data_IF_847070007548
#
_entry.id   IF_847070007548
#
_cell.length_a   1.000
_cell.length_b   1.000
_cell.length_c   1.000
_cell.angle_alpha   90.00
_cell.angle_beta   90.00
_cell.angle_gamma   90.00
#
_symmetry.space_group_name_H-M   'P 1'
#
loop_
_entity.id
_entity.type
_entity.pdbx_description
1 polymer ?
#
# COMPACT_ATOMS: atom_id res chain seq x y z
N UNK A 1 -2.11 8.54 -0.44
CA UNK A 1 -2.21 7.03 -0.25
C UNK A 1 -1.05 5.79 -0.49
N UNK A 2 -0.69 5.56 0.56
CA UNK A 2 0.29 4.59 0.54
C UNK A 2 0.60 3.24 -0.21
N UNK A 3 1.70 2.73 -0.75
CA UNK A 3 1.86 1.54 -1.12
C UNK A 3 1.46 0.22 -0.07
N UNK A 4 1.82 -0.68 -0.83
CA UNK A 4 1.59 -1.76 -0.38
C UNK A 4 3.33 -2.32 0.68
N UNK A 5 2.82 -2.59 1.79
CA UNK A 5 3.81 -2.68 3.14
C UNK A 5 4.37 -0.80 3.12
N UNK A 6 3.87 0.01 3.12
CA UNK A 6 4.20 1.70 3.11
C UNK A 6 3.30 1.76 4.26
N UNK A 7 3.72 3.15 4.95
CA UNK A 7 3.28 3.63 6.08
C UNK A 7 3.08 5.19 5.87
N UNK A 8 2.11 6.03 6.07
CA UNK A 8 2.27 7.54 5.71
C UNK A 8 3.16 8.68 6.30
N UNK A 9 3.66 7.69 7.35
CA UNK A 9 5.23 8.72 7.93
C UNK A 9 6.14 8.55 6.92
N UNK A 10 6.22 7.86 6.23
CA UNK A 10 7.43 7.60 5.28
C UNK A 10 7.56 9.11 4.08
N UNK A 11 6.26 9.50 4.29
CA UNK A 11 5.61 10.78 3.51
C UNK A 11 5.75 12.15 3.94
N UNK A 12 6.17 12.17 5.25
CA UNK A 12 5.96 13.28 5.68
C UNK A 12 6.88 15.18 5.13
N UNK A 13 7.84 14.30 5.00
CA UNK A 13 8.33 15.56 3.80
C UNK A 13 7.74 16.18 2.78
N UNK A 14 7.10 15.29 1.93
CA UNK A 14 6.22 15.70 0.83
C UNK A 14 4.92 16.09 1.38
N UNK A 15 4.41 15.38 2.29
CA UNK A 15 2.91 16.30 3.10
C UNK A 15 3.21 17.63 3.53
N UNK A 16 4.32 18.01 4.58
CA UNK A 16 4.69 19.20 4.90
C UNK A 16 4.86 20.57 3.91
N UNK A 17 5.28 19.64 2.45
CA UNK A 17 5.77 20.42 1.46
C UNK A 17 4.48 20.90 0.88
N UNK A 18 3.49 19.96 0.98
CA UNK A 18 2.54 20.13 0.41
C UNK A 18 1.51 21.59 1.09
N UNK A 19 1.38 21.38 2.30
CA UNK A 19 0.39 22.02 3.49
C UNK A 19 1.46 23.60 3.43
N UNK A 20 2.94 23.38 2.99
CA UNK A 20 3.43 25.16 2.95
C UNK A 20 2.93 25.02 1.85
N UNK A 21 2.83 24.70 0.49
CA UNK A 21 2.08 25.19 -0.63
C UNK A 21 0.74 25.71 -0.29
N UNK A 22 -0.19 25.73 0.87
CA UNK A 22 -1.10 25.66 1.31
C UNK A 22 -2.53 25.05 1.11
N UNK A 23 -2.30 23.91 0.63
CA UNK A 23 -3.04 22.69 0.18
C UNK A 23 -3.58 21.73 1.61
N UNK A 24 -4.64 21.57 1.90
CA UNK A 24 -4.74 20.63 3.54
C UNK A 24 -4.24 19.50 2.82
N UNK A 25 -3.80 18.46 3.56
CA UNK A 25 -3.32 17.04 3.21
C UNK A 25 -3.67 16.43 4.45
N UNK A 26 -4.63 15.11 3.90
CA UNK A 26 -4.64 13.97 4.46
C UNK A 26 -4.15 13.01 3.91
N UNK A 27 -3.45 12.12 4.60
CA UNK A 27 -2.58 10.87 4.65
C UNK A 27 -3.69 9.38 5.55
N UNK A 28 -3.70 8.58 5.15
CA UNK A 28 -4.46 7.19 5.78
C UNK A 28 -3.77 6.15 5.14
N UNK A 29 -2.93 5.26 6.18
CA UNK A 29 -2.76 3.93 5.90
C UNK A 29 -4.50 2.99 5.78
N UNK A 30 -3.67 1.60 5.01
CA UNK A 30 -5.03 1.15 4.55
C UNK A 30 -5.20 0.21 5.54
N UNK A 31 -6.41 -0.18 5.45
CA UNK A 31 -6.72 -2.03 6.29
C UNK A 31 -5.73 -2.54 6.50
N UNK A 32 -5.40 -3.06 7.47
CA UNK A 32 -4.76 -4.22 7.79
C UNK A 32 -2.98 -3.92 7.62
N UNK A 33 -2.82 -2.93 7.22
CA UNK A 33 -1.02 -1.97 6.66
C UNK A 33 -0.92 -1.34 8.09
N UNK A 34 0.20 -1.24 8.13
CA UNK A 34 1.11 0.07 9.24
C UNK A 34 0.03 0.05 10.52
N UNK A 35 -0.33 1.26 11.01
CA UNK A 35 -1.07 2.08 11.81
C UNK A 35 -2.69 1.07 12.20
N UNK A 36 -2.70 0.77 10.85
CA UNK A 36 -4.32 0.36 10.38
C UNK A 36 -4.32 -1.22 11.26
N UNK A 37 -3.72 -1.82 11.57
CA UNK A 37 -3.54 -2.98 12.26
C UNK A 37 -2.94 -4.21 11.45
N UNK A 38 -3.70 -5.94 11.42
CA UNK A 38 -2.71 -6.93 10.49
C UNK A 38 -4.64 -7.81 10.44
N UNK A 39 -4.46 -8.00 9.27
CA UNK A 39 -5.96 -9.17 8.87
C UNK A 39 -5.31 -10.60 8.61
N UNK A 40 -3.68 -10.84 8.57
CA UNK A 40 -3.09 -12.48 8.02
C UNK A 40 -3.25 -12.88 9.80
N UNK A 41 -2.45 -13.52 10.01
CA UNK A 41 -2.40 -15.10 10.57
C UNK A 41 -0.98 -14.43 12.00
N UNK A 42 -0.29 -13.48 11.52
CA UNK A 42 0.51 -13.25 12.03
C UNK A 42 0.58 -11.43 11.83
N UNK A 43 1.93 -11.07 13.15
CA UNK A 43 1.92 -9.43 13.32
C UNK A 43 2.61 -8.91 11.96
N UNK A 44 2.99 -9.55 10.87
CA UNK A 44 3.69 -9.05 9.80
C UNK A 44 2.78 -9.71 8.73
N UNK A 45 2.67 -10.41 8.30
CA UNK A 45 2.21 -10.68 7.22
C UNK A 45 0.54 -9.96 6.34
N UNK A 46 0.62 -9.30 5.49
CA UNK A 46 0.06 -8.34 4.70
C UNK A 46 -1.36 -9.02 3.91
N UNK A 47 -2.34 -9.28 4.60
CA UNK A 47 -3.68 -9.77 4.22
C UNK A 47 -5.01 -8.62 3.61
N UNK A 48 -5.94 -9.29 2.57
CA UNK A 48 -6.98 -8.54 2.64
C UNK A 48 -7.68 -9.71 1.63
N UNK A 49 -9.19 -9.82 1.83
CA UNK A 49 -9.76 -11.00 1.22
C UNK A 49 -9.95 -10.41 -0.27
N UNK A 50 -10.39 -9.33 -0.22
CA UNK A 50 -11.01 -8.64 -1.32
C UNK A 50 -10.05 -7.18 -1.55
N UNK A 51 -9.43 -6.77 -2.74
CA UNK A 51 -9.29 -5.15 -2.75
C UNK A 51 -10.32 -4.04 -3.02
N UNK A 52 -11.99 -5.18 -3.63
CA UNK A 52 -13.16 -3.90 -3.22
C UNK A 52 -13.08 -3.56 -2.10
N UNK A 53 -12.94 -3.94 -0.41
CA UNK A 53 -12.77 -4.07 0.60
C UNK A 53 -12.53 -2.39 0.60
N UNK A 54 -10.74 -2.34 0.20
CA UNK A 54 -9.90 -0.82 -0.05
C UNK A 54 -10.92 -0.06 -0.79
N UNK A 55 -11.37 -0.49 -1.79
CA UNK A 55 -12.11 0.22 -2.61
C UNK A 55 -13.38 1.57 -2.15
N UNK A 56 -13.87 0.24 -1.30
CA UNK A 56 -15.45 0.73 -0.29
C UNK A 56 -14.45 1.60 0.72
N UNK A 57 -13.23 1.48 1.40
CA UNK A 57 -12.76 2.07 2.59
C UNK A 57 -12.60 3.67 2.11
N UNK A 58 -11.94 3.29 0.82
CA UNK A 58 -11.77 5.30 0.24
C UNK A 58 -12.91 5.79 -0.46
N UNK A 59 -13.81 5.14 -0.64
CA UNK A 59 -15.22 5.71 -0.86
C UNK A 59 -15.93 6.51 0.23
N UNK A 60 -16.01 5.56 1.20
CA UNK A 60 -15.86 5.98 2.44
C UNK A 60 -15.38 7.14 3.10
N UNK A 61 -13.99 6.85 3.01
CA UNK A 61 -12.89 7.97 3.42
C UNK A 61 -13.02 9.83 2.50
N UNK A 62 -13.19 9.23 1.16
CA UNK A 62 -13.68 10.33 0.25
C UNK A 62 -14.64 11.19 0.51
N UNK A 63 -15.95 10.63 0.48
CA UNK A 63 -17.01 11.14 0.74
C UNK A 63 -17.19 11.87 2.48
N UNK A 64 -16.84 11.56 3.23
CA UNK A 64 -16.15 12.04 4.83
C UNK A 64 -15.50 13.64 4.58
N UNK A 65 -14.14 13.12 3.96
CA UNK A 65 -13.41 14.38 3.82
C UNK A 65 -13.75 15.30 3.39
N UNK A 66 -14.32 14.87 2.04
CA UNK A 66 -15.07 15.82 0.96
C UNK A 66 -16.45 16.70 1.43
N UNK A 67 -16.95 16.57 2.04
CA UNK A 67 -18.29 16.93 2.98
C UNK A 67 -17.79 18.00 4.10
N UNK A 68 -16.34 17.92 4.82
CA UNK A 68 -16.07 18.47 6.08
C UNK A 68 -14.69 19.42 5.20
N UNK A 69 -14.36 19.35 4.25
CA UNK A 69 -13.22 20.00 3.34
C UNK A 69 -13.73 20.84 2.09
N UNK A 70 -13.21 22.34 1.61
CA UNK A 70 -13.57 22.97 0.81
C UNK A 70 -12.70 22.17 -0.69
N UNK A 71 -13.03 22.46 -1.73
CA UNK A 71 -12.29 21.96 -2.76
C UNK A 71 -11.89 23.18 -3.39
N UNK A 72 -10.77 22.82 -4.23
CA UNK A 72 -10.59 21.43 -5.04
C UNK A 72 -10.21 20.18 -4.57
N UNK A 73 -10.50 19.15 -4.92
CA UNK A 73 -9.93 18.16 -4.01
C UNK A 73 -9.27 17.12 -5.08
N UNK A 74 -8.15 16.61 -4.48
CA UNK A 74 -7.16 15.80 -5.47
C UNK A 74 -7.24 14.68 -4.63
N UNK A 75 -6.32 13.46 -5.40
CA UNK A 75 -6.48 11.98 -5.03
C UNK A 75 -4.92 11.74 -5.05
N UNK A 76 -4.12 11.13 -4.33
CA UNK A 76 -2.35 10.80 -4.68
C UNK A 76 -2.43 9.51 -4.23
N UNK A 77 -1.89 8.78 -5.12
CA UNK A 77 -1.55 7.40 -4.33
C UNK A 77 -0.19 6.69 -5.28
N UNK A 78 0.09 5.86 -4.39
CA UNK A 78 1.55 5.50 -4.63
C UNK A 78 1.57 3.81 -4.67
N UNK A 79 2.22 3.17 -6.05
CA UNK A 79 2.15 2.01 -5.76
C UNK A 79 0.30 1.11 -6.28
N UNK A 80 0.52 0.32 -4.98
CA UNK A 80 -0.74 -0.17 -4.62
C UNK A 80 -1.53 1.00 -4.28
N UNK A 81 -1.46 1.70 -3.38
CA UNK A 81 -2.34 2.90 -3.14
C UNK A 81 -2.96 3.67 -4.96
N UNK A 82 -1.92 3.80 -5.68
CA UNK A 82 -2.37 4.07 -7.26
C UNK A 82 -3.37 3.28 -7.44
N UNK A 83 -2.84 2.27 -8.03
CA UNK A 83 -3.97 0.62 -8.43
C UNK A 83 -5.43 1.11 -7.67
N UNK A 84 -5.56 1.53 -6.45
CA UNK A 84 -6.59 1.30 -5.70
C UNK A 84 -7.48 2.89 -5.95
N UNK A 85 -6.59 4.23 -6.18
CA UNK A 85 -7.26 5.45 -6.39
C UNK A 85 -7.53 5.00 -8.24
N UNK A 86 -6.98 4.51 -8.85
CA UNK A 86 -7.36 4.33 -10.11
C UNK A 86 -8.50 3.00 -10.04
N UNK A 87 -8.11 2.07 -9.84
CA UNK A 87 -9.93 1.32 -9.34
C UNK A 87 -11.03 2.63 -9.50
N UNK A 88 -10.95 2.84 -8.04
CA UNK A 88 -12.28 3.68 -7.46
C UNK A 88 -12.43 4.99 -8.87
N UNK A 89 -11.52 5.48 -9.25
CA UNK A 89 -12.00 6.56 -10.13
C UNK A 89 -12.67 5.61 -11.36
N UNK A 90 -12.29 4.50 -11.90
CA UNK A 90 -12.91 3.29 -12.71
C UNK A 90 -14.13 2.72 -12.34
N UNK A 91 -14.28 2.34 -11.55
CA UNK A 91 -15.93 2.45 -10.78
C UNK A 91 -16.91 3.61 -10.52
N UNK A 92 -16.51 4.91 -10.52
CA UNK A 92 -17.09 5.67 -9.94
C UNK A 92 -17.33 6.36 -8.63
N UNK A 93 -16.47 5.44 -7.92
CA UNK A 93 -16.62 5.49 -6.16
C UNK A 93 -15.98 6.49 -6.05
N UNK A 94 -15.24 7.55 -6.39
CA UNK A 94 -14.71 8.70 -6.12
C UNK A 94 -14.83 9.53 -7.23
N UNK A 95 -14.74 11.24 -7.29
CA UNK A 95 -14.74 11.90 -8.08
C UNK A 95 -14.12 13.06 -7.98
N UNK A 96 -12.40 12.92 -7.61
CA UNK A 96 -11.41 14.02 -7.22
C UNK A 96 -11.47 15.03 -8.40
N UNK A 97 -10.80 16.28 -8.74
CA UNK A 97 -10.71 17.50 -9.50
C UNK A 97 -9.63 16.81 -10.49
N UNK A 98 -8.69 16.42 -9.84
CA UNK A 98 -7.30 15.30 -10.50
C UNK A 98 -6.86 14.28 -9.24
N UNK A 99 -6.17 13.48 -9.80
CA UNK A 99 -5.44 12.44 -9.43
C UNK A 99 -4.14 12.68 -9.70
N UNK A 100 -2.98 12.14 -8.46
CA UNK A 100 -1.64 11.71 -8.99
C UNK A 100 -1.51 10.29 -8.82
N UNK A 101 -1.42 9.40 -9.50
CA UNK A 101 -0.33 8.31 -9.66
C UNK A 101 0.83 8.14 -9.77
N UNK A 102 1.43 7.91 -8.60
CA UNK A 102 2.95 7.65 -8.69
C UNK A 102 3.51 5.92 -8.69
N UNK A 103 4.18 5.66 -9.62
CA UNK A 103 4.24 4.53 -9.96
C UNK A 103 3.25 2.91 -9.53
N UNK A 104 2.28 3.32 -10.38
CA UNK A 104 0.80 2.64 -9.55
C UNK A 104 1.20 1.34 -9.75
N UNK A 105 0.69 0.47 -9.08
CA UNK A 105 0.61 -0.98 -9.49
C UNK A 105 -0.53 -1.79 -10.49
N UNK A 106 0.24 -2.24 -11.88
CA UNK A 106 -0.74 -2.30 -12.84
C UNK A 106 -0.67 -4.00 -13.20
N UNK A 107 -0.20 -4.56 -12.73
CA UNK A 107 0.64 -5.86 -12.37
C UNK A 107 1.78 -6.41 -11.86
N UNK A 108 1.93 -7.83 -11.82
CA UNK A 108 3.30 -8.07 -11.56
C UNK A 108 4.27 -9.08 -12.23
N UNK A 109 5.67 -8.72 -12.47
CA UNK A 109 6.36 -9.04 -13.42
C UNK A 109 6.92 -10.12 -13.11
N UNK A 110 6.62 -11.32 -12.92
CA UNK A 110 7.66 -12.80 -12.51
C UNK A 110 8.24 -13.29 -13.86
N UNK A 111 9.72 -13.18 -13.63
CA UNK A 111 10.63 -13.37 -14.39
C UNK A 111 10.67 -15.02 -14.83
N UNK A 112 10.11 -16.14 -13.98
CA UNK A 112 9.92 -16.88 -14.37
C UNK A 112 8.52 -18.18 -14.84
N UNK A 113 7.24 -17.11 -14.54
CA UNK A 113 6.61 -18.30 -15.09
C UNK A 113 5.17 -16.53 -15.67
N UNK A 114 4.30 -17.33 -16.78
CA UNK A 114 3.46 -16.41 -17.19
C UNK A 114 2.46 -16.31 -16.04
N UNK A 115 1.47 -14.66 -15.76
CA UNK A 115 0.89 -14.21 -15.29
C UNK A 115 -0.46 -15.47 -15.04
N UNK A 116 -0.83 -16.15 -15.71
CA UNK A 116 -1.96 -16.92 -15.72
C UNK A 116 -1.90 -18.22 -14.94
N UNK A 117 -0.43 -18.70 -14.96
CA UNK A 117 0.20 -19.76 -14.00
C UNK A 117 0.37 -18.93 -12.67
N UNK A 118 0.47 -17.98 -12.47
CA UNK A 118 1.13 -17.59 -11.00
C UNK A 118 -0.44 -17.56 -10.26
N UNK A 119 -1.53 -16.99 -11.11
CA UNK A 119 -3.09 -16.76 -10.16
C UNK A 119 -3.47 -18.17 -10.42
N UNK A 120 -3.14 -18.93 -10.96
CA UNK A 120 -3.63 -20.60 -10.87
C UNK A 120 -3.04 -21.32 -9.76
N UNK A 121 -1.85 -20.81 -9.74
CA UNK A 121 -0.60 -21.47 -7.97
C UNK A 121 -1.61 -20.20 -6.70
N UNK A 122 -1.54 -19.03 -7.13
CA UNK A 122 -2.37 -18.32 -6.06
C UNK A 122 -3.51 -18.99 -5.10
N UNK A 123 -4.30 -19.54 -6.65
CA UNK A 123 -5.70 -20.15 -6.18
C UNK A 123 -5.77 -21.37 -5.83
N UNK A 124 -5.14 -22.06 -5.82
CA UNK A 124 -4.63 -23.66 -5.63
C UNK A 124 -3.84 -23.30 -4.31
N UNK A 125 -3.48 -22.41 -3.88
CA UNK A 125 -2.81 -22.41 -2.73
C UNK A 125 -3.57 -21.79 -1.72
N UNK A 126 -4.53 -20.89 -1.90
CA UNK A 126 -5.61 -20.10 -1.13
C UNK A 126 -6.27 -21.75 -0.72
N UNK A 127 -7.01 -22.57 -1.81
CA UNK A 127 -7.97 -23.10 -1.76
C UNK A 127 -7.18 -24.48 -0.57
N UNK A 128 -5.82 -24.72 -0.86
CA UNK A 128 -5.28 -25.84 -0.08
C UNK A 128 -4.85 -25.30 1.40
N UNK A 129 -5.51 -24.38 2.59
CA UNK A 129 -5.16 -23.89 3.62
C UNK A 129 -5.74 -22.31 3.98
N UNK A 130 -5.74 -22.05 5.12
CA UNK A 130 -5.85 -20.74 5.32
C UNK A 130 -5.39 -20.07 4.35
N UNK A 131 -6.01 -18.83 3.52
CA UNK A 131 -5.48 -18.18 2.46
C UNK A 131 -4.89 -16.97 3.27
N UNK A 132 -4.68 -16.66 4.33
CA UNK A 132 -3.90 -15.75 5.30
C UNK A 132 -2.70 -16.15 5.56
N UNK A 133 -2.20 -16.80 5.50
CA UNK A 133 -0.91 -17.39 5.65
C UNK A 133 0.48 -16.63 4.45
N UNK A 134 0.92 -16.88 5.23
CA UNK A 134 2.24 -15.89 3.88
C UNK A 134 1.95 -16.53 2.79
N UNK A 135 2.81 -16.37 1.20
CA UNK A 135 2.80 -16.68 0.49
C UNK A 135 4.10 -16.73 -0.03
N UNK A 136 4.95 -15.93 0.72
CA UNK A 136 6.76 -16.32 0.09
C UNK A 136 7.36 -16.04 2.38
N UNK A 137 8.77 -16.78 2.23
CA UNK A 137 9.23 -15.78 3.17
C UNK A 137 9.62 -14.98 3.42
N UNK A 138 9.51 -14.22 4.31
CA UNK A 138 9.62 -12.81 4.85
C UNK A 138 11.34 -12.67 5.09
N UNK A 139 12.32 -12.18 3.79
CA UNK A 139 13.24 -11.90 3.99
C UNK A 139 14.16 -11.41 4.85
N UNK A 140 13.23 -9.82 5.25
CA UNK A 140 13.55 -8.71 5.66
C UNK A 140 13.26 -8.40 6.96
N UNK A 141 14.37 -8.68 7.89
CA UNK A 141 14.20 -8.19 9.22
C UNK A 141 13.61 -6.82 9.75
N UNK A 142 13.01 -6.32 10.62
CA UNK A 142 12.86 -5.23 11.27
C UNK A 142 14.17 -4.78 11.46
N UNK A 143 14.33 -3.74 10.81
CA UNK A 143 15.57 -2.80 10.73
C UNK A 143 16.76 -3.14 10.56
N UNK A 144 16.83 -4.03 9.68
CA UNK A 144 17.85 -3.85 8.70
C UNK A 144 17.47 -4.62 7.10
N UNK A 145 16.60 -3.42 5.93
CA UNK A 145 16.70 -3.47 4.70
C UNK A 145 17.78 -4.22 4.21
N UNK A 146 17.25 -5.23 3.09
CA UNK A 146 18.72 -4.96 2.32
C UNK A 146 19.44 -4.02 1.62
N UNK A 147 20.21 -4.29 2.03
CA UNK A 147 21.18 -2.22 1.11
C UNK A 147 21.04 -2.73 -0.37
N UNK A 148 20.24 -3.47 -1.16
CA UNK A 148 20.11 -3.72 -2.98
C UNK A 148 18.85 -2.79 -2.71
N UNK A 149 18.17 -2.49 -1.64
CA UNK A 149 16.55 -1.84 -1.88
C UNK A 149 16.91 -0.40 -1.89
N UNK A 150 17.97 0.50 -1.44
CA UNK A 150 17.93 1.66 -1.48
C UNK A 150 18.14 1.97 -2.53
N UNK A 151 19.22 1.16 -3.62
CA UNK A 151 19.12 1.46 -5.21
C UNK A 151 17.72 1.13 -6.04
N UNK A 152 16.84 0.80 -5.85
CA UNK A 152 15.40 0.28 -5.91
C UNK A 152 14.59 1.15 -6.18
N UNK A 153 14.63 2.13 -4.90
CA UNK A 153 13.81 2.98 -3.84
C UNK A 153 14.25 4.53 -4.00
N UNK A 154 15.09 4.98 -3.95
CA UNK A 154 15.22 6.13 -3.88
C UNK A 154 17.04 5.97 -4.37
N UNK A 155 17.53 7.59 -4.79
CA UNK A 155 18.72 8.09 -5.13
C UNK A 155 19.10 8.83 -3.61
N UNK A 156 18.34 9.40 -2.88
CA UNK A 156 18.47 9.92 -1.76
C UNK A 156 18.41 8.93 -0.18
N UNK A 157 20.05 9.10 -0.09
CA UNK A 157 20.10 7.99 1.46
C UNK A 157 19.66 8.44 2.43
N UNK A 158 19.36 10.20 2.94
CA UNK A 158 18.95 10.99 3.89
C UNK A 158 17.06 9.91 4.04
N UNK A 159 16.72 10.33 2.96
CA UNK A 159 15.29 9.63 2.61
C UNK A 159 15.22 8.42 2.99
N UNK A 160 16.07 7.47 2.20
CA UNK A 160 15.95 6.40 2.69
C UNK A 160 16.45 5.70 4.01
N UNK A 161 16.97 6.50 5.12
CA UNK A 161 17.30 6.65 6.45
C UNK A 161 15.63 6.98 7.41
N UNK A 162 15.09 7.91 6.40
CA UNK A 162 13.52 8.09 7.02
C UNK A 162 12.66 7.01 7.39
N UNK A 163 12.76 6.37 6.34
CA UNK A 163 12.22 4.67 6.38
C UNK A 163 12.87 3.89 7.84
N UNK A 164 14.08 3.44 7.20
CA UNK A 164 14.40 3.24 8.83
C UNK A 164 14.42 3.33 9.73
N UNK A 165 14.17 5.06 10.36
CA UNK A 165 14.28 5.70 11.54
C UNK A 165 12.56 5.06 12.01
N UNK A 166 11.97 5.38 10.77
CA UNK A 166 10.05 4.65 11.13
C UNK A 166 9.93 3.86 11.77
N UNK A 167 10.35 2.63 10.73
CA UNK A 167 10.89 1.30 11.02
C UNK A 167 11.43 0.42 12.13
N UNK A 168 12.13 1.03 12.96
CA UNK A 168 13.32 1.13 14.18
C UNK A 168 12.25 1.85 15.41
N UNK A 169 11.82 2.91 15.36
CA UNK A 169 11.06 3.15 16.51
C UNK A 169 9.19 3.13 16.19
N UNK A 170 9.05 2.45 15.50
CA UNK A 170 7.80 1.92 15.33
C UNK A 170 7.33 0.66 14.48
N UNK A 171 8.13 -0.42 14.94
CA UNK A 171 7.71 -1.64 14.77
C UNK A 171 6.75 -2.51 13.79
N UNK A 172 5.02 -1.77 14.46
CA UNK A 172 4.31 -2.06 14.16
C UNK A 172 3.71 -1.38 12.98
N UNK A 173 4.64 -0.46 12.35
CA UNK A 173 4.05 -0.33 10.92
C UNK A 173 4.75 -1.14 10.19
N UNK A 174 5.95 -2.43 10.37
CA UNK A 174 6.73 -2.72 9.50
C UNK A 174 5.35 -4.33 8.81
N UNK A 175 5.33 -4.12 7.59
CA UNK A 175 4.89 -5.26 6.98
C UNK A 175 5.64 -5.71 6.45
N UNK A 176 5.56 -7.66 6.20
CA UNK A 176 6.30 -8.85 5.29
C UNK A 176 5.93 -8.96 4.65
N UNK A 177 5.69 -10.46 4.45
CA UNK A 177 5.10 -11.10 2.90
C UNK A 177 3.30 -10.79 2.47
N UNK A 178 2.86 -10.54 1.81
CA UNK A 178 1.44 -10.98 1.35
C UNK A 178 1.05 -12.29 1.42
N UNK A 179 0.11 -12.78 1.73
CA UNK A 179 -0.81 -13.82 1.89
C UNK A 179 -1.27 -14.53 0.71
N UNK A 180 -1.41 -15.67 0.24
CA UNK A 180 -2.17 -16.13 -0.77
C UNK A 180 -3.43 -15.70 -1.25
N UNK A 181 -4.12 -15.06 -0.35
CA UNK A 181 -5.06 -14.17 -0.66
C UNK A 181 -4.80 -13.32 -1.39
N UNK A 182 -4.18 -12.47 -0.89
CA UNK A 182 -3.69 -11.34 -1.22
C UNK A 182 -2.81 -11.38 -2.49
N UNK A 183 -2.16 -12.15 -2.87
CA UNK A 183 -1.35 -12.83 -4.05
C UNK A 183 -2.62 -13.08 -4.96
N UNK A 184 -3.91 -13.55 -4.83
CA UNK A 184 -4.57 -14.26 -5.69
C UNK A 184 -5.18 -12.77 -5.94
N UNK A 185 -5.77 -11.81 -5.52
CA UNK A 185 -5.96 -10.65 -6.34
C UNK A 185 -5.60 -9.39 -6.51
N UNK A 186 -3.89 -9.30 -6.63
CA UNK A 186 -3.10 -8.53 -7.12
C UNK A 186 -3.02 -8.89 -8.58
#
# INVERSE_FOLDING_TARGET
LPGRGDFYEKYLETLDHWNALGWRVTASDWRGQAGSGRLGTDAVTGHIDDFATWVEDLATLWKHWTAETPGPHLLAGHSMGGHLVLRALAEGQVDPAGAILSAPMLGFTASLLPDAAMHQAARVMKALGDPRRPAWKWSEKPGEPPEARIHLLTHDRERYNDEIFWREARPELVMGPGSWGWVERA
#
